data_IF_641795291761
#
_entry.id   IF_641795291761
#
_cell.length_a   1.000
_cell.length_b   1.000
_cell.length_c   1.000
_cell.angle_alpha   90.00
_cell.angle_beta   90.00
_cell.angle_gamma   90.00
#
_symmetry.space_group_name_H-M   'P 1'
#
loop_
_entity.id
_entity.type
_entity.pdbx_description
1 polymer ?
#
# COMPACT_ATOMS: atom_id res chain seq x y z
N UNK A 1 11.19 -51.35 -3.92
CA UNK A 1 11.57 -50.19 -3.48
C UNK A 1 11.43 -48.37 -4.08
N UNK A 2 11.22 -48.48 -5.45
CA UNK A 2 11.49 -47.65 -6.57
C UNK A 2 9.74 -46.27 -6.52
N UNK A 3 9.07 -47.20 -6.51
CA UNK A 3 7.90 -46.47 -6.02
C UNK A 3 7.39 -45.22 -5.19
N UNK A 4 7.57 -45.98 -3.90
CA UNK A 4 7.42 -44.91 -2.36
C UNK A 4 8.48 -43.59 -2.83
N UNK A 5 9.53 -43.31 -3.21
CA UNK A 5 10.53 -42.49 -3.63
C UNK A 5 9.87 -41.17 -3.82
N UNK A 6 8.91 -41.38 -5.50
CA UNK A 6 8.35 -40.73 -6.28
C UNK A 6 7.38 -40.10 -5.43
N UNK A 7 6.40 -41.22 -4.79
CA UNK A 7 5.17 -40.26 -4.07
C UNK A 7 5.64 -39.30 -2.99
N UNK A 8 6.86 -39.66 -2.36
CA UNK A 8 7.02 -38.56 -1.42
C UNK A 8 7.95 -37.47 -1.87
N UNK A 9 8.38 -37.39 -3.05
CA UNK A 9 9.32 -36.26 -3.87
C UNK A 9 7.99 -35.44 -3.86
N UNK A 10 7.01 -36.41 -4.62
CA UNK A 10 5.80 -35.69 -5.10
C UNK A 10 5.17 -34.72 -4.26
N UNK A 11 4.86 -35.25 -2.71
CA UNK A 11 4.40 -34.98 -1.78
C UNK A 11 5.24 -33.34 -1.36
N UNK A 12 6.87 -33.52 -1.51
CA UNK A 12 7.41 -32.63 -1.08
C UNK A 12 7.48 -31.53 -1.57
N UNK A 13 7.55 -31.74 -3.11
CA UNK A 13 7.40 -30.66 -3.96
C UNK A 13 5.93 -29.83 -3.86
N UNK A 14 4.62 -30.62 -3.88
CA UNK A 14 3.36 -29.92 -2.83
C UNK A 14 3.23 -28.87 -1.95
N UNK A 15 4.00 -29.47 -0.96
CA UNK A 15 4.35 -28.40 0.30
C UNK A 15 5.52 -27.56 0.13
N UNK A 16 6.07 -27.44 -0.42
CA UNK A 16 6.99 -26.54 -1.28
C UNK A 16 6.17 -25.11 -1.98
N UNK A 17 5.60 -26.00 -2.96
CA UNK A 17 4.64 -25.02 -3.93
C UNK A 17 3.69 -24.48 -2.87
N UNK A 18 2.61 -24.82 -1.76
CA UNK A 18 2.03 -23.93 -1.16
C UNK A 18 2.64 -23.24 0.01
N UNK A 19 4.16 -23.24 0.24
CA UNK A 19 4.37 -22.30 1.42
C UNK A 19 5.39 -21.28 0.53
N UNK A 20 5.31 -21.02 -0.99
CA UNK A 20 5.66 -19.51 -0.99
C UNK A 20 4.54 -19.00 -0.63
N UNK A 21 4.30 -18.61 0.97
CA UNK A 21 4.08 -17.68 1.52
C UNK A 21 4.49 -16.20 0.70
N UNK A 22 3.97 -15.99 0.25
CA UNK A 22 4.11 -14.15 -0.27
C UNK A 22 4.18 -13.65 1.09
N UNK A 23 5.54 -13.46 0.95
CA UNK A 23 5.79 -12.25 2.24
C UNK A 23 4.94 -11.17 1.85
N UNK A 24 3.79 -11.16 1.92
CA UNK A 24 3.04 -9.89 2.17
C UNK A 24 3.90 -9.03 2.55
N UNK A 25 4.45 -8.12 1.97
CA UNK A 25 5.17 -6.82 2.89
C UNK A 25 3.95 -6.06 3.09
N UNK A 26 3.48 -6.52 4.66
CA UNK A 26 3.28 -5.09 4.85
C UNK A 26 3.89 -3.92 4.80
N UNK A 27 3.63 -3.40 3.88
CA UNK A 27 3.51 -1.88 3.74
C UNK A 27 2.77 -1.05 4.67
N UNK A 28 2.42 -2.15 5.67
CA UNK A 28 2.11 -1.43 6.96
C UNK A 28 3.99 -1.14 7.46
N UNK A 29 4.42 -0.21 7.12
CA UNK A 29 5.98 0.39 7.38
C UNK A 29 5.34 0.48 8.97
N UNK A 30 6.54 -0.31 9.68
CA UNK A 30 6.01 0.59 11.29
C UNK A 30 6.79 2.22 11.24
N UNK A 31 6.21 2.43 11.09
CA UNK A 31 6.11 4.21 10.92
C UNK A 31 6.42 4.58 12.80
N UNK A 32 7.94 4.80 13.24
CA UNK A 32 8.22 5.21 13.91
C UNK A 32 7.20 5.94 14.71
N UNK A 33 6.81 5.54 16.08
CA UNK A 33 6.00 6.54 16.70
C UNK A 33 6.53 7.88 17.14
N UNK A 34 6.43 9.52 16.80
CA UNK A 34 4.92 10.01 16.08
C UNK A 34 4.69 9.85 14.83
N UNK A 35 5.41 9.13 13.57
CA UNK A 35 5.24 9.72 12.50
C UNK A 35 3.82 8.93 11.53
N UNK A 36 3.40 10.12 10.87
CA UNK A 36 1.75 9.78 10.31
C UNK A 36 1.60 10.59 9.15
N UNK A 37 1.14 9.32 8.24
CA UNK A 37 0.85 10.31 6.48
C UNK A 37 0.10 11.52 6.65
N UNK A 38 0.63 12.75 6.14
CA UNK A 38 -0.15 14.28 5.66
C UNK A 38 -0.15 14.17 4.38
N UNK A 39 -1.42 15.04 4.16
CA UNK A 39 -1.32 15.64 2.61
C UNK A 39 0.07 16.06 2.78
N UNK A 40 0.72 16.47 1.43
CA UNK A 40 1.96 17.05 0.99
C UNK A 40 1.67 18.83 0.84
N UNK A 41 2.50 19.48 0.76
CA UNK A 41 2.05 21.10 0.46
C UNK A 41 1.79 21.43 -0.61
N UNK A 42 1.28 22.29 -0.77
CA UNK A 42 0.55 22.67 -2.20
C UNK A 42 1.70 23.51 -2.70
N UNK A 43 2.46 23.50 -4.03
CA UNK A 43 3.27 24.67 -3.94
C UNK A 43 2.08 25.73 -4.58
N UNK A 44 2.53 27.22 -4.09
CA UNK A 44 1.99 28.37 -5.11
C UNK A 44 2.15 28.20 -6.30
N UNK A 45 0.80 28.67 -6.88
CA UNK A 45 0.78 28.63 -8.42
C UNK A 45 0.88 27.75 -9.06
N UNK A 46 0.29 26.10 -8.20
CA UNK A 46 -0.37 25.16 -8.51
C UNK A 46 -1.53 25.21 -9.18
N UNK A 47 -1.96 25.13 -10.31
CA UNK A 47 -3.30 25.35 -10.94
C UNK A 47 -3.88 23.59 -10.68
N UNK A 48 -5.09 23.31 -10.25
CA UNK A 48 -5.65 22.59 -10.43
C UNK A 48 -7.11 22.57 -10.87
N UNK A 49 -7.87 21.09 -10.93
CA UNK A 49 -9.01 21.23 -11.03
C UNK A 49 -10.03 21.48 -10.10
N UNK A 50 -11.01 22.93 -9.90
CA UNK A 50 -11.90 23.09 -8.91
C UNK A 50 -13.12 22.33 -8.90
N UNK A 51 -13.04 20.85 -8.32
CA UNK A 51 -13.49 19.85 -7.84
C UNK A 51 -13.11 18.99 -6.83
N UNK A 52 -14.73 18.83 -6.48
CA UNK A 52 -14.64 17.33 -5.29
C UNK A 52 -14.82 16.12 -5.70
N UNK A 53 -13.23 16.16 -5.96
CA UNK A 53 -13.12 14.24 -6.28
C UNK A 53 -12.93 13.32 -5.43
N UNK A 54 -12.96 13.40 -3.94
CA UNK A 54 -13.27 12.49 -3.17
C UNK A 54 -13.30 13.25 -2.03
N UNK A 55 -14.03 12.07 -0.99
CA UNK A 55 -14.37 12.79 0.31
C UNK A 55 -13.72 11.79 1.37
N UNK A 56 -13.07 12.16 2.58
CA UNK A 56 -12.44 11.45 3.53
C UNK A 56 -12.87 9.93 3.67
N UNK A 57 -12.24 9.46 3.52
CA UNK A 57 -11.74 7.67 3.47
C UNK A 57 -12.17 7.29 1.94
N UNK A 58 -12.81 8.21 1.03
CA UNK A 58 -12.75 7.62 -0.57
C UNK A 58 -12.00 7.21 -1.17
N UNK A 59 -10.35 7.25 -1.49
CA UNK A 59 -9.52 6.79 -1.93
C UNK A 59 -8.94 5.78 -1.60
N UNK A 60 -8.62 5.04 -3.05
CA UNK A 60 -7.77 3.78 -2.26
C UNK A 60 -6.45 3.60 -1.46
N UNK A 61 -6.05 2.88 -0.78
CA UNK A 61 -5.59 2.60 0.25
C UNK A 61 -3.86 3.12 -0.46
N UNK A 62 -3.35 3.67 0.43
CA UNK A 62 -1.96 4.43 0.35
C UNK A 62 -2.35 6.02 -0.20
N UNK A 63 -3.39 6.55 -0.61
CA UNK A 63 -3.92 8.17 -0.98
C UNK A 63 -4.72 8.45 -0.14
N UNK A 64 -4.46 9.82 0.33
CA UNK A 64 -5.38 10.92 1.21
C UNK A 64 -6.24 11.81 0.32
N UNK A 65 -6.92 12.08 0.62
CA UNK A 65 -8.56 13.21 -0.34
C UNK A 65 -7.47 14.24 0.41
N UNK A 66 -6.69 15.09 -0.36
CA UNK A 66 -6.12 16.54 0.23
C UNK A 66 -6.79 17.28 -0.70
N UNK A 67 -6.99 18.59 -0.31
CA UNK A 67 -7.82 19.80 -1.14
C UNK A 67 -5.70 20.22 -1.96
N UNK A 68 -6.55 20.42 -2.80
CA UNK A 68 -5.35 20.49 -3.87
C UNK A 68 -5.62 21.85 -4.64
N UNK A 69 -5.58 23.23 -3.51
CA UNK A 69 -6.25 24.55 -3.69
C UNK A 69 -7.54 24.84 -3.90
N UNK A 70 -7.96 24.33 -4.99
CA UNK A 70 -9.93 24.63 -5.26
C UNK A 70 -10.44 23.75 -5.17
N UNK A 71 -9.72 22.42 -5.02
CA UNK A 71 -10.57 20.96 -5.02
C UNK A 71 -9.87 20.06 -4.41
N UNK A 72 -10.21 19.19 -4.41
CA UNK A 72 -10.19 17.54 -3.74
C UNK A 72 -9.66 16.89 -4.30
N UNK A 73 -8.44 15.87 -4.26
CA UNK A 73 -7.88 15.03 -5.11
C UNK A 73 -6.75 13.62 -4.43
N UNK A 74 -7.36 12.75 -4.73
CA UNK A 74 -6.72 11.75 -4.00
C UNK A 74 -5.29 11.35 -4.26
N UNK A 75 -4.13 12.14 -3.24
CA UNK A 75 -3.17 12.36 -3.40
C UNK A 75 -1.91 11.04 -2.77
N UNK A 76 -0.74 11.20 -3.18
CA UNK A 76 0.13 10.50 -2.13
C UNK A 76 0.27 11.20 -0.97
N UNK A 77 0.35 10.30 0.29
CA UNK A 77 0.15 11.00 1.40
C UNK A 77 2.11 11.00 1.87
N UNK A 78 2.55 11.80 2.10
CA UNK A 78 3.80 12.23 2.66
C UNK A 78 3.72 11.86 4.27
N UNK A 79 5.00 10.87 4.59
CA UNK A 79 5.41 10.52 5.91
C UNK A 79 5.57 11.19 6.47
N UNK A 80 4.99 12.11 7.31
CA UNK A 80 5.97 13.37 8.57
C UNK A 80 5.62 13.19 10.12
N UNK A 81 7.02 12.59 10.35
CA UNK A 81 7.69 12.59 11.61
C UNK A 81 8.15 13.82 12.45
N UNK A 82 7.19 13.81 13.55
CA UNK A 82 7.40 14.56 14.64
C UNK A 82 7.60 14.62 15.75
#
# INVERSE_FOLDING_TARGET
MFRFTCKILFSIFLILLVNTNVSGSQNGGTVPSPCRMRCPPVPPGTISHCAELCTPGSCKYGLLCCSIGCGKDCIKGSLVCG
#
